data_IF_112520462676
#
_entry.id   IF_112520462676
#
_cell.length_a   1.000
_cell.length_b   1.000
_cell.length_c   1.000
_cell.angle_alpha   90.00
_cell.angle_beta   90.00
_cell.angle_gamma   90.00
#
_symmetry.space_group_name_H-M   'P 1'
#
loop_
_entity.id
_entity.type
_entity.pdbx_description
1 polymer ?
#
# COMPACT_ATOMS: atom_id res chain seq x y z
N UNK A 1 -11.80 -1.45 -19.67
CA UNK A 1 -12.53 -2.26 -18.15
C UNK A 1 -11.45 -3.59 -17.72
N UNK A 2 -11.39 -4.47 -18.68
CA UNK A 2 -10.69 -6.12 -18.60
C UNK A 2 -9.44 -5.76 -17.64
N UNK A 3 -8.59 -5.11 -18.15
CA UNK A 3 -7.18 -4.42 -17.68
C UNK A 3 -7.98 -3.81 -16.48
N UNK A 4 -8.54 -2.65 -16.51
CA UNK A 4 -8.62 -1.81 -14.88
C UNK A 4 -8.76 -2.95 -13.74
N UNK A 5 -9.66 -3.90 -14.20
CA UNK A 5 -9.94 -4.83 -12.99
C UNK A 5 -8.59 -5.70 -12.74
N UNK A 6 -7.59 -6.00 -13.98
CA UNK A 6 -6.14 -6.82 -13.55
C UNK A 6 -5.18 -5.47 -12.53
N UNK A 7 -5.49 -4.71 -12.77
CA UNK A 7 -4.41 -3.74 -11.93
C UNK A 7 -4.83 -3.22 -10.56
N UNK A 8 -6.18 -3.15 -10.94
CA UNK A 8 -6.44 -3.00 -9.49
C UNK A 8 -6.67 -4.50 -8.26
N UNK A 9 -6.63 -4.98 -8.90
CA UNK A 9 -6.44 -6.11 -8.01
C UNK A 9 -4.86 -6.81 -7.78
N UNK A 10 -4.07 -5.97 -8.63
CA UNK A 10 -2.82 -6.00 -8.83
C UNK A 10 -2.41 -5.55 -7.26
N UNK A 11 -2.91 -3.93 -7.16
CA UNK A 11 -3.12 -2.93 -6.48
C UNK A 11 -3.45 -3.56 -4.93
N UNK A 12 -4.59 -3.93 -4.90
CA UNK A 12 -5.13 -4.56 -3.75
C UNK A 12 -3.75 -5.77 -3.25
N UNK A 13 -3.40 -6.47 -3.87
CA UNK A 13 -2.68 -7.97 -3.29
C UNK A 13 -1.20 -7.22 -2.97
N UNK A 14 -0.66 -5.95 -3.57
CA UNK A 14 0.43 -5.32 -3.43
C UNK A 14 0.25 -4.49 -2.50
N UNK A 15 -0.47 -3.90 -2.30
CA UNK A 15 -0.76 -3.47 -0.96
C UNK A 15 -1.29 -3.69 0.69
N UNK A 16 -1.90 -5.23 0.19
CA UNK A 16 -2.11 -5.89 1.21
C UNK A 16 -0.51 -6.63 2.04
N UNK A 17 -0.18 -7.35 0.90
CA UNK A 17 0.96 -7.84 1.62
C UNK A 17 2.05 -6.95 1.83
N UNK A 18 2.24 -5.49 1.81
CA UNK A 18 2.83 -4.51 2.59
C UNK A 18 2.16 -4.20 3.52
N UNK A 19 1.50 -4.08 3.97
CA UNK A 19 0.32 -4.29 5.59
C UNK A 19 0.73 -5.46 5.91
N UNK A 20 0.52 -6.25 5.62
CA UNK A 20 0.70 -7.21 6.57
C UNK A 20 2.37 -7.72 6.49
N UNK A 21 3.37 -7.30 5.86
CA UNK A 21 4.84 -7.24 5.67
C UNK A 21 4.94 -6.37 7.60
N UNK A 22 4.27 -5.00 6.94
CA UNK A 22 4.53 -3.95 8.09
C UNK A 22 4.05 -4.32 9.49
N UNK A 23 3.16 -4.93 9.51
CA UNK A 23 2.34 -5.68 10.74
C UNK A 23 3.45 -6.90 11.32
N UNK A 24 3.52 -7.57 10.24
CA UNK A 24 4.84 -8.63 10.77
C UNK A 24 5.92 -8.60 11.45
N UNK A 25 6.68 -7.76 10.68
CA UNK A 25 8.13 -7.05 10.85
C UNK A 25 8.23 -6.76 12.74
N UNK A 26 7.87 -5.97 12.98
CA UNK A 26 7.78 -6.29 14.78
C UNK A 26 7.93 -7.70 15.40
N UNK A 27 6.62 -8.31 14.98
CA UNK A 27 6.78 -9.61 15.49
C UNK A 27 8.24 -10.76 15.01
N UNK A 28 8.01 -10.66 13.76
CA UNK A 28 8.91 -11.33 13.74
C UNK A 28 10.32 -11.04 13.99
N UNK A 29 10.90 -9.99 14.11
CA UNK A 29 11.78 -9.21 14.48
C UNK A 29 12.25 -9.39 16.14
N UNK A 30 11.04 -9.20 16.98
CA UNK A 30 11.14 -9.10 17.92
C UNK A 30 11.63 -10.85 19.03
N UNK A 31 10.91 -11.14 18.13
CA UNK A 31 10.60 -12.66 18.27
C UNK A 31 12.03 -12.94 18.21
N UNK A 32 13.07 -12.89 17.34
CA UNK A 32 14.16 -13.27 16.93
C UNK A 32 15.43 -12.66 17.88
N UNK A 33 15.12 -11.22 18.28
CA UNK A 33 15.88 -11.02 18.92
C UNK A 33 15.85 -10.65 20.51
N UNK A 34 15.03 -11.66 20.95
CA UNK A 34 14.95 -12.51 22.66
C UNK A 34 15.68 -13.68 22.38
N UNK A 35 16.51 -13.85 21.45
CA UNK A 35 17.05 -15.37 21.30
C UNK A 35 18.72 -14.77 21.23
N UNK A 36 18.86 -13.60 20.83
CA UNK A 36 20.16 -13.27 20.88
C UNK A 36 21.03 -11.85 21.36
N UNK A 37 21.93 -11.87 22.23
CA UNK A 37 21.86 -10.86 23.21
C UNK A 37 21.89 -8.90 23.06
N UNK A 38 21.43 -9.16 21.61
CA UNK A 38 21.13 -7.45 21.81
C UNK A 38 19.64 -7.69 20.71
N UNK A 39 18.79 -6.37 21.00
CA UNK A 39 17.88 -6.02 20.52
C UNK A 39 18.33 -5.32 18.96
N UNK A 40 18.49 -6.10 17.87
CA UNK A 40 18.90 -5.43 16.49
C UNK A 40 17.54 -4.83 15.86
N UNK A 41 17.83 -4.04 15.48
CA UNK A 41 16.64 -3.63 14.11
C UNK A 41 16.50 -4.30 12.69
N UNK A 42 15.29 -4.94 12.17
CA UNK A 42 15.43 -5.75 10.97
C UNK A 42 16.55 -5.44 10.27
N UNK A 43 17.27 -6.26 9.43
CA UNK A 43 18.23 -6.45 8.49
C UNK A 43 17.40 -5.50 7.23
N UNK A 44 18.72 -4.56 6.74
CA UNK A 44 18.36 -3.97 5.53
C UNK A 44 18.06 -4.64 4.24
N UNK A 45 17.82 -5.56 3.91
CA UNK A 45 17.48 -6.61 2.99
C UNK A 45 15.46 -6.68 3.45
N UNK A 46 15.67 -6.70 4.83
CA UNK A 46 13.72 -7.04 4.92
C UNK A 46 13.16 -5.52 4.63
N UNK A 47 13.93 -4.61 4.18
CA UNK A 47 13.33 -3.30 4.30
C UNK A 47 13.36 -2.90 2.86
N UNK A 48 13.74 -3.26 2.01
CA UNK A 48 14.04 -3.51 0.42
C UNK A 48 12.58 -4.35 0.02
N UNK A 49 11.84 -5.06 0.63
CA UNK A 49 10.50 -5.68 0.30
C UNK A 49 9.55 -4.52 0.42
N UNK A 50 9.89 -3.46 1.26
CA UNK A 50 8.43 -2.68 1.29
C UNK A 50 8.89 -1.30 0.27
N UNK A 51 10.06 -1.51 -0.29
CA UNK A 51 10.19 -0.47 -1.57
C UNK A 51 9.60 -1.32 -2.85
N UNK A 52 9.87 -2.59 -3.03
CA UNK A 52 9.59 -3.37 -4.28
C UNK A 52 7.84 -3.28 -4.36
N UNK A 53 7.33 -3.59 -3.07
CA UNK A 53 5.81 -3.50 -2.84
C UNK A 53 5.68 -2.01 -3.59
N UNK A 54 5.69 -0.84 -3.03
CA UNK A 54 5.80 0.62 -2.95
C UNK A 54 5.92 1.25 -4.72
N UNK A 55 6.77 0.15 -5.45
CA UNK A 55 7.29 0.20 -6.83
C UNK A 55 5.99 -0.20 -7.55
N UNK A 56 5.33 -1.62 -7.14
CA UNK A 56 4.14 -2.41 -7.41
C UNK A 56 3.46 -1.57 -7.53
N UNK A 57 2.90 -1.23 -6.24
CA UNK A 57 2.00 -0.07 -5.92
C UNK A 57 1.85 1.23 -7.10
N UNK A 58 2.92 1.84 -7.08
CA UNK A 58 2.89 2.84 -8.64
C UNK A 58 2.74 2.25 -9.61
N UNK A 59 2.99 1.57 -10.37
CA UNK A 59 2.62 0.83 -11.39
C UNK A 59 1.20 0.89 -11.46
N UNK A 60 0.36 -0.05 -10.33
CA UNK A 60 -1.01 -0.63 -10.61
C UNK A 60 -1.45 0.72 -10.16
N UNK A 61 -1.49 1.84 -9.32
CA UNK A 61 -2.26 3.10 -9.02
C UNK A 61 -1.47 4.51 -10.72
N UNK A 62 -0.45 4.00 -11.15
CA UNK A 62 -0.27 5.07 -12.71
C UNK A 62 -1.49 4.10 -14.02
N UNK A 63 -1.90 2.84 -13.63
CA UNK A 63 -2.64 2.46 -14.67
C UNK A 63 -3.66 2.82 -14.44
N UNK A 64 -4.27 2.85 -13.11
CA UNK A 64 -5.87 2.91 -12.55
C UNK A 64 -5.71 4.20 -12.75
N UNK A 65 -5.30 5.60 -12.59
CA UNK A 65 -5.54 6.65 -12.56
C UNK A 65 -5.47 7.21 -14.12
N UNK A 66 -4.74 6.77 -15.45
CA UNK A 66 -4.66 7.31 -16.49
C UNK A 66 -5.87 7.08 -17.26
N UNK A 67 -6.72 5.44 -16.64
CA UNK A 67 -7.47 5.07 -17.34
C UNK A 67 -9.24 5.27 -16.38
N UNK A 68 -9.83 6.36 -16.61
CA UNK A 68 -11.00 6.37 -16.70
C UNK A 68 -11.65 6.33 -15.47
N UNK A 69 -10.94 7.01 -14.32
CA UNK A 69 -11.27 7.25 -12.98
C UNK A 69 -11.39 8.55 -12.77
N UNK A 70 -12.25 8.64 -11.75
CA UNK A 70 -12.58 10.30 -11.54
C UNK A 70 -11.67 11.18 -11.17
N UNK A 71 -11.90 12.27 -11.20
CA UNK A 71 -10.58 13.09 -11.07
C UNK A 71 -10.21 13.14 -9.15
N UNK A 72 -11.21 12.96 -8.66
CA UNK A 72 -11.15 12.86 -7.49
C UNK A 72 -10.39 12.11 -6.69
N UNK A 73 -11.01 10.50 -7.02
CA UNK A 73 -9.90 9.21 -6.82
C UNK A 73 -8.26 9.25 -7.22
N UNK A 74 -7.99 9.60 -8.63
CA UNK A 74 -7.08 10.13 -8.55
C UNK A 74 -6.02 10.95 -7.65
N UNK A 75 -6.66 11.92 -7.11
CA UNK A 75 -6.10 12.79 -6.28
C UNK A 75 -5.59 12.22 -5.42
N UNK A 76 -6.76 11.34 -4.94
CA UNK A 76 -6.38 10.32 -3.42
C UNK A 76 -5.74 9.33 -3.58
N UNK A 77 -5.81 9.03 -4.57
CA UNK A 77 -4.83 7.82 -5.04
C UNK A 77 -3.38 8.37 -5.00
N UNK A 78 -2.71 9.21 -5.24
CA UNK A 78 -1.40 9.55 -5.18
C UNK A 78 -1.40 10.41 -3.84
N UNK A 79 -2.02 11.20 -3.56
CA UNK A 79 -1.98 11.70 -1.97
C UNK A 79 -1.64 10.49 -0.90
N UNK A 80 -2.50 9.44 -0.94
CA UNK A 80 -1.89 8.31 -0.08
C UNK A 80 -1.20 7.27 -0.53
N UNK A 81 -0.49 7.28 -1.90
CA UNK A 81 0.95 6.89 -1.93
C UNK A 81 1.96 7.67 -1.65
N UNK A 82 2.17 9.39 -1.78
CA UNK A 82 3.31 9.81 -1.11
C UNK A 82 2.91 9.73 0.20
N UNK A 83 1.83 9.96 1.11
CA UNK A 83 1.95 9.46 2.19
C UNK A 83 2.98 8.28 2.55
N UNK A 84 2.45 7.05 2.13
CA UNK A 84 3.18 6.01 2.02
C UNK A 84 4.89 5.77 1.89
N UNK A 85 4.86 6.48 0.88
CA UNK A 85 6.32 6.64 0.19
C UNK A 85 7.33 7.42 1.76
N UNK A 86 6.68 8.72 2.02
CA UNK A 86 7.49 9.32 2.97
C UNK A 86 7.61 8.45 3.92
N UNK A 87 6.37 7.96 4.69
CA UNK A 87 6.55 7.06 6.17
C UNK A 87 7.05 5.98 5.86
N UNK A 88 7.52 5.18 4.72
CA UNK A 88 8.53 3.83 4.78
C UNK A 88 10.01 5.23 3.87
N UNK A 89 10.71 6.33 3.84
CA UNK A 89 11.55 6.98 3.89
C UNK A 89 12.26 7.17 5.55
N UNK A 90 11.06 8.14 6.00
CA UNK A 90 11.46 8.29 7.40
C UNK A 90 11.56 6.87 8.08
N UNK A 91 11.25 5.70 8.13
CA UNK A 91 11.98 4.61 8.72
C UNK A 91 12.82 4.22 7.75
N UNK A 92 13.51 4.16 7.02
CA UNK A 92 14.81 3.86 6.11
C UNK A 92 16.35 4.99 6.41
N UNK A 93 15.63 6.20 6.83
CA UNK A 93 16.53 7.17 7.39
C UNK A 93 16.98 7.54 8.60
N UNK A 94 15.57 6.73 9.41
CA UNK A 94 15.68 6.68 10.77
C UNK A 94 16.07 8.29 11.96
N UNK A 95 14.99 9.51 10.92
CA UNK A 95 14.46 10.39 11.09
C UNK A 95 13.63 10.82 12.51
N UNK A 96 12.51 9.16 12.47
CA UNK A 96 11.71 9.14 13.46
C UNK A 96 10.43 10.05 13.72
N UNK A 97 10.19 10.88 12.66
CA UNK A 97 9.34 11.65 12.51
C UNK A 97 7.85 11.26 12.59
N UNK A 98 7.50 10.44 12.18
CA UNK A 98 6.50 9.28 11.91
C UNK A 98 6.63 7.85 13.05
N UNK A 99 5.56 7.64 13.75
CA UNK A 99 5.32 6.08 14.55
C UNK A 99 5.12 5.42 14.03
N UNK A 100 5.92 4.09 14.07
CA UNK A 100 6.27 2.81 13.49
C UNK A 100 4.90 2.39 12.89
N UNK A 101 3.72 2.43 13.56
CA UNK A 101 2.28 2.20 13.16
C UNK A 101 1.74 3.31 12.02
N UNK A 102 2.53 4.16 11.60
CA UNK A 102 1.73 5.55 10.82
C UNK A 102 1.86 4.59 9.29
N UNK A 103 2.32 4.01 9.00
CA UNK A 103 2.70 2.95 7.24
C UNK A 103 1.20 2.84 7.45
N UNK A 104 0.70 1.90 8.23
CA UNK A 104 -0.20 0.82 8.63
C UNK A 104 -1.68 1.71 7.66
N UNK A 105 -1.77 3.02 8.06
CA UNK A 105 -3.15 3.97 7.75
C UNK A 105 -3.02 4.21 5.97
N UNK A 106 -2.03 4.74 5.38
CA UNK A 106 -1.74 5.06 4.31
C UNK A 106 -2.00 3.51 3.34
N UNK A 107 -1.25 2.60 3.51
CA UNK A 107 -1.44 1.01 3.63
C UNK A 107 -2.87 0.91 2.97
N UNK A 108 -3.83 0.91 4.02
CA UNK A 108 -5.07 0.13 4.24
C UNK A 108 -6.01 1.11 3.43
N UNK A 109 -5.52 2.72 3.03
CA UNK A 109 -6.45 3.50 2.22
C UNK A 109 -5.93 3.22 0.80
N UNK A 110 -4.59 2.90 0.45
CA UNK A 110 -4.67 2.57 -0.99
C UNK A 110 -5.37 1.35 -1.31
N UNK A 111 -5.58 0.40 -0.43
CA UNK A 111 -6.22 -0.79 -0.73
C UNK A 111 -7.78 -0.61 -0.81
N UNK A 112 -8.47 0.39 -0.01
CA UNK A 112 -10.02 0.89 -0.20
C UNK A 112 -9.64 1.09 -1.03
N UNK A 113 -9.12 2.12 -1.57
CA UNK A 113 -9.74 3.56 -2.93
C UNK A 113 -9.50 1.90 -4.09
N UNK A 114 -8.65 1.05 -4.38
CA UNK A 114 -8.61 0.16 -5.35
C UNK A 114 -10.10 -0.58 -5.17
N UNK A 115 -10.49 -0.82 -3.81
CA UNK A 115 -11.54 -1.48 -3.89
C UNK A 115 -12.82 -0.94 -4.12
N UNK A 116 -12.86 0.46 -3.72
CA UNK A 116 -13.86 1.47 -4.04
C UNK A 116 -13.60 1.92 -6.16
N UNK A 117 -12.71 1.81 -6.64
CA UNK A 117 -12.86 2.20 -7.85
C UNK A 117 -13.42 0.71 -8.48
N UNK A 118 -13.04 -0.36 -8.53
CA UNK A 118 -13.51 -1.69 -8.96
C UNK A 118 -15.02 -1.39 -8.65
N UNK A 119 -15.82 -1.10 -7.45
CA UNK A 119 -16.86 -0.91 -7.31
C UNK A 119 -17.58 0.06 -7.87
N UNK A 120 -17.02 1.14 -8.28
CA UNK A 120 -17.44 2.22 -9.00
C UNK A 120 -17.65 1.44 -10.61
N UNK A 121 -16.17 1.01 -11.31
CA UNK A 121 -16.27 0.48 -12.48
C UNK A 121 -17.47 -0.94 -12.53
N UNK A 122 -17.39 -1.25 -11.73
CA UNK A 122 -18.85 -2.60 -11.86
C UNK A 122 -20.23 -2.15 -12.19
N UNK A 123 -20.05 -1.02 -11.49
CA UNK A 123 -22.02 -0.46 -11.34
C UNK A 123 -21.82 0.21 -12.71
N UNK A 124 -20.38 0.68 -13.51
CA UNK A 124 -21.18 1.54 -14.81
C UNK A 124 -21.00 0.52 -15.86
N UNK A 125 -20.29 -0.91 -15.46
CA UNK A 125 -20.73 -2.44 -16.37
C UNK A 125 -22.37 -2.75 -16.87
N UNK A 126 -22.57 -2.93 -15.13
CA UNK A 126 -24.49 -3.27 -15.09
C UNK A 126 -25.17 -1.85 -15.07
N UNK A 127 -25.07 -1.58 -15.46
CA UNK A 127 -26.39 -0.60 -15.44
C UNK A 127 -27.43 -0.95 -14.09
N UNK A 128 -26.86 -0.10 -12.94
CA UNK A 128 -26.89 -0.27 -11.33
C UNK A 128 -27.69 0.53 -10.73
N UNK A 129 -29.30 0.27 -11.37
CA UNK A 129 -30.55 0.75 -10.71
C UNK A 129 -30.20 0.65 -9.32
N UNK A 130 -30.08 1.54 -8.66
CA UNK A 130 -30.48 1.67 -7.65
C UNK A 130 -31.70 1.30 -7.27
N UNK A 131 -31.70 0.02 -6.33
CA UNK A 131 -33.58 -0.14 -6.03
C UNK A 131 -33.31 0.02 -4.25
#
# INVERSE_FOLDING_TARGET
>A
MKLELQYDKIGIISSTLCMIHCIGTPFIFIAKSCSATCCSDAPTWWLMIDYLFLIISFFAIFHTTNSSTSRWLRILFWTTWTILLFSIADHTFSYYIFPKNFTYFPGLSIVALHFYNLKINKCENKNCKIC
#
